data_IF_995440537781
#
_entry.id   IF_995440537781
#
_cell.length_a   1.000
_cell.length_b   1.000
_cell.length_c   1.000
_cell.angle_alpha   90.00
_cell.angle_beta   90.00
_cell.angle_gamma   90.00
#
_symmetry.space_group_name_H-M   'P 1'
#
loop_
_entity.id
_entity.type
_entity.pdbx_description
1 polymer ?
#
# COMPACT_ATOMS: atom_id res chain seq x y z
N UNK A 1 10.60 17.25 -19.30
CA UNK A 1 9.01 16.16 -19.41
C UNK A 1 8.70 16.27 -20.85
N UNK A 2 8.41 14.91 -21.27
CA UNK A 2 8.11 13.96 -22.21
C UNK A 2 7.90 12.83 -22.00
N UNK A 3 6.49 12.87 -20.87
CA UNK A 3 5.67 12.19 -21.03
C UNK A 3 4.96 11.57 -21.39
N UNK A 4 4.62 12.38 -22.96
CA UNK A 4 3.64 11.83 -24.06
C UNK A 4 3.86 10.66 -24.76
N UNK A 5 5.28 10.62 -24.65
CA UNK A 5 6.05 9.22 -25.49
C UNK A 5 5.59 7.62 -24.67
N UNK A 6 4.81 7.95 -23.37
CA UNK A 6 4.45 6.43 -22.88
C UNK A 6 2.47 6.22 -22.88
N UNK A 7 2.27 7.40 -24.16
CA UNK A 7 0.62 7.11 -24.03
C UNK A 7 0.01 5.57 -24.11
N UNK A 8 1.27 4.75 -24.84
CA UNK A 8 1.31 3.58 -25.33
C UNK A 8 1.18 2.46 -23.78
N UNK A 9 1.82 2.91 -23.12
CA UNK A 9 1.93 2.40 -22.04
C UNK A 9 0.96 2.26 -21.10
N UNK A 10 0.59 3.80 -20.79
CA UNK A 10 -0.87 3.96 -20.29
C UNK A 10 -2.74 3.69 -20.80
N UNK A 11 -2.87 3.39 -22.03
CA UNK A 11 -4.07 2.61 -23.06
C UNK A 11 -3.38 1.24 -22.52
N UNK A 12 -2.42 0.44 -22.74
CA UNK A 12 -2.27 -1.04 -22.67
C UNK A 12 -2.38 -1.46 -21.59
N UNK A 13 -3.08 -0.45 -20.17
CA UNK A 13 -2.93 -0.70 -18.81
C UNK A 13 -4.93 -0.08 -18.87
N UNK A 14 -5.19 0.81 -19.63
CA UNK A 14 -6.73 0.89 -19.28
C UNK A 14 -7.74 0.24 -19.53
N UNK A 15 -7.34 -0.55 -20.96
CA UNK A 15 -8.48 -2.01 -21.16
C UNK A 15 -9.67 -1.48 -20.86
N UNK A 16 -10.51 -0.35 -21.11
CA UNK A 16 -11.89 -0.30 -20.77
C UNK A 16 -12.89 -0.48 -22.17
N UNK A 17 -12.25 0.17 -23.13
CA UNK A 17 -12.36 0.34 -24.36
C UNK A 17 -12.33 -0.92 -25.95
N UNK A 18 -11.86 -0.56 -26.56
CA UNK A 18 -11.02 -1.25 -27.73
C UNK A 18 -9.59 -0.57 -27.94
N UNK A 19 -8.34 -0.92 -28.44
CA UNK A 19 -7.05 -0.50 -28.05
C UNK A 19 -6.97 1.02 -29.25
N UNK A 20 -7.57 1.52 -29.70
CA UNK A 20 -7.54 2.48 -30.35
C UNK A 20 -8.36 3.81 -29.66
N UNK A 21 -9.42 3.42 -28.92
CA UNK A 21 -10.26 4.02 -28.20
C UNK A 21 -9.47 4.78 -27.06
N UNK A 22 -9.22 3.60 -26.36
CA UNK A 22 -7.99 3.37 -25.00
C UNK A 22 -6.50 4.14 -25.29
N UNK A 23 -6.02 4.11 -26.95
CA UNK A 23 -4.92 4.88 -27.22
C UNK A 23 -5.10 6.70 -27.43
N UNK A 24 -6.34 6.92 -27.86
CA UNK A 24 -6.83 8.30 -27.84
C UNK A 24 -7.13 8.59 -26.66
N UNK A 25 -8.04 7.82 -25.75
CA UNK A 25 -8.28 8.40 -24.73
C UNK A 25 -6.98 8.48 -23.29
N UNK A 26 -5.74 7.79 -23.37
CA UNK A 26 -4.27 8.24 -22.99
C UNK A 26 -4.17 9.33 -23.46
N UNK A 27 -4.01 9.42 -24.77
CA UNK A 27 -3.27 10.74 -25.66
C UNK A 27 -4.23 12.13 -25.00
N UNK A 28 -5.17 11.97 -25.05
CA UNK A 28 -6.48 13.34 -24.49
C UNK A 28 -5.93 13.13 -23.03
N UNK A 29 -5.93 12.44 -22.17
CA UNK A 29 -5.67 12.77 -20.66
C UNK A 29 -4.24 13.07 -20.35
N UNK A 30 -3.35 12.54 -20.99
CA UNK A 30 -1.65 13.20 -20.93
C UNK A 30 -1.54 14.86 -21.38
N UNK A 31 -2.01 14.97 -22.62
CA UNK A 31 -2.21 16.55 -22.64
C UNK A 31 -3.23 17.30 -21.70
N UNK A 32 -4.17 17.00 -21.66
CA UNK A 32 -4.67 17.64 -20.72
C UNK A 32 -3.91 17.72 -19.27
N UNK A 33 -3.12 17.10 -19.11
CA UNK A 33 -2.50 16.90 -17.57
C UNK A 33 -0.83 17.82 -17.85
N UNK A 34 -0.81 17.89 -19.07
CA UNK A 34 0.20 18.22 -19.28
C UNK A 34 0.30 20.07 -19.07
N UNK A 35 -0.54 20.03 -19.34
CA UNK A 35 -1.30 21.38 -19.56
C UNK A 35 -1.36 21.97 -18.15
N UNK A 36 -2.58 21.35 -17.35
CA UNK A 36 -2.45 21.70 -16.08
C UNK A 36 -1.01 21.81 -15.16
N UNK A 37 -0.02 20.57 -15.48
CA UNK A 37 1.51 20.40 -14.70
C UNK A 37 2.22 21.32 -14.80
N UNK A 38 2.49 22.11 -16.08
CA UNK A 38 3.08 22.65 -16.32
C UNK A 38 2.75 24.17 -15.79
N UNK A 39 1.55 24.89 -15.71
CA UNK A 39 0.86 25.88 -15.07
C UNK A 39 1.53 25.61 -13.78
N UNK A 40 0.80 24.52 -12.87
CA UNK A 40 1.17 24.05 -11.69
C UNK A 40 2.53 24.54 -11.09
N UNK A 41 3.80 23.95 -11.70
CA UNK A 41 4.82 23.95 -11.79
C UNK A 41 5.73 25.57 -11.72
N UNK A 42 4.87 26.49 -12.51
CA UNK A 42 5.30 27.53 -12.40
C UNK A 42 5.37 28.38 -11.08
N UNK A 43 3.90 27.98 -10.55
CA UNK A 43 3.50 28.18 -9.18
C UNK A 43 4.32 27.60 -8.12
N UNK A 44 5.93 27.14 -8.10
CA UNK A 44 6.31 26.86 -6.68
C UNK A 44 5.83 26.56 -5.91
N UNK A 45 5.09 27.38 -5.14
CA UNK A 45 4.45 27.67 -3.88
C UNK A 45 3.49 26.49 -4.10
N UNK A 46 2.54 27.10 -4.76
CA UNK A 46 0.91 26.72 -4.86
C UNK A 46 1.62 24.61 -5.37
N UNK A 47 2.76 24.69 -5.97
CA UNK A 47 2.97 23.27 -6.49
C UNK A 47 3.15 22.27 -4.87
N UNK A 48 3.49 23.44 -4.11
CA UNK A 48 4.50 22.48 -3.38
C UNK A 48 3.33 22.30 -2.03
N UNK A 49 2.70 23.19 -2.23
CA UNK A 49 1.55 23.06 -0.62
C UNK A 49 0.00 22.68 -0.81
N UNK A 50 -0.01 22.87 -2.22
CA UNK A 50 -1.54 22.79 -3.18
C UNK A 50 -1.30 22.51 -4.35
N UNK A 51 -1.12 21.40 -4.86
CA UNK A 51 -0.84 21.24 -6.33
C UNK A 51 -1.96 20.92 -6.75
N UNK A 52 -2.14 21.18 -7.74
CA UNK A 52 -3.12 21.06 -9.02
C UNK A 52 -3.81 19.69 -8.62
N UNK A 53 -2.93 18.75 -8.88
CA UNK A 53 -3.63 17.59 -8.62
C UNK A 53 -3.12 16.73 -7.08
N UNK A 54 -4.73 16.71 -6.37
CA UNK A 54 -5.49 15.71 -5.65
C UNK A 54 -4.04 14.72 -5.17
N UNK A 55 -3.24 14.86 -3.92
CA UNK A 55 -2.55 14.20 -3.57
C UNK A 55 -1.05 13.50 -4.82
N UNK A 56 -1.12 14.61 -5.94
CA UNK A 56 0.04 14.19 -6.60
C UNK A 56 -0.47 12.76 -7.76
N UNK A 57 -1.82 12.59 -7.44
CA UNK A 57 -2.27 10.91 -8.37
C UNK A 57 -1.58 11.22 -9.92
N UNK A 58 -1.59 12.27 -10.39
CA UNK A 58 -1.22 11.84 -12.07
C UNK A 58 0.25 11.21 -11.99
N UNK A 59 1.09 12.32 -10.95
CA UNK A 59 2.62 11.74 -10.97
C UNK A 59 3.01 10.32 -10.29
N UNK A 60 2.18 9.82 -9.42
CA UNK A 60 2.19 8.51 -8.90
C UNK A 60 1.66 7.30 -9.69
N UNK A 61 1.04 7.77 -11.17
CA UNK A 61 0.30 7.55 -12.28
C UNK A 61 1.73 7.10 -13.44
N UNK A 62 2.41 8.26 -13.18
CA UNK A 62 3.32 8.59 -14.68
C UNK A 62 4.36 7.09 -13.86
N UNK A 63 4.77 7.22 -12.55
CA UNK A 63 5.87 6.68 -11.92
C UNK A 63 5.28 4.85 -11.95
N UNK A 64 4.17 5.06 -12.10
CA UNK A 64 3.33 3.03 -12.06
C UNK A 64 3.56 2.78 -13.48
N UNK A 65 3.83 3.44 -14.67
CA UNK A 65 3.88 3.50 -15.78
C UNK A 65 5.50 3.36 -16.29
N UNK A 66 5.96 3.47 -15.34
CA UNK A 66 7.50 2.90 -15.77
C UNK A 66 8.38 4.80 -15.85
N UNK A 67 7.96 5.89 -15.91
CA UNK A 67 8.97 6.82 -16.69
C UNK A 67 9.26 7.18 -15.51
N UNK A 68 10.67 7.29 -16.51
CA UNK A 68 12.16 8.03 -15.84
C UNK A 68 12.03 9.19 -15.27
N UNK A 69 12.90 9.57 -14.10
CA UNK A 69 12.62 11.11 -13.67
C UNK A 69 12.93 11.76 -14.30
N UNK A 70 14.12 11.81 -15.55
CA UNK A 70 13.99 13.12 -16.32
C UNK A 70 12.84 13.60 -17.32
N UNK A 71 12.04 12.68 -17.52
CA UNK A 71 10.46 13.02 -18.26
C UNK A 71 9.65 12.98 -17.34
N UNK A 72 9.31 12.99 -15.71
CA UNK A 72 8.40 13.03 -14.94
C UNK A 72 8.72 14.80 -14.83
N UNK A 73 7.89 15.71 -14.15
CA UNK A 73 7.63 16.74 -13.80
C UNK A 73 8.48 17.07 -12.62
N UNK A 74 9.90 17.91 -12.73
CA UNK A 74 10.84 17.84 -11.99
C UNK A 74 10.82 18.08 -10.66
N UNK A 75 10.57 19.48 -10.72
CA UNK A 75 9.84 20.26 -9.10
C UNK A 75 8.96 19.72 -8.89
N UNK A 76 7.66 19.17 -9.64
CA UNK A 76 7.00 18.36 -8.19
C UNK A 76 7.23 16.84 -8.12
N UNK A 77 8.00 16.01 -8.74
CA UNK A 77 8.51 14.64 -8.20
C UNK A 77 9.82 15.35 -7.06
N UNK A 78 10.51 16.20 -7.24
CA UNK A 78 11.60 17.14 -5.87
C UNK A 78 10.74 16.93 -4.95
N UNK A 79 9.85 18.08 -4.81
CA UNK A 79 8.72 17.97 -3.70
C UNK A 79 8.14 16.88 -3.22
N UNK A 80 7.82 15.70 -4.38
CA UNK A 80 7.17 14.34 -3.56
C UNK A 80 8.46 13.84 -2.92
N UNK A 81 9.66 13.92 -3.04
CA UNK A 81 10.99 12.91 -2.81
C UNK A 81 10.94 13.87 -1.39
N UNK A 82 11.33 15.05 -1.24
CA UNK A 82 11.32 15.61 0.24
C UNK A 82 10.02 15.53 1.19
N UNK A 83 8.81 15.10 0.55
CA UNK A 83 7.89 15.26 1.27
C UNK A 83 8.18 13.39 2.14
N UNK A 84 8.30 12.67 1.20
CA UNK A 84 8.49 11.24 1.79
C UNK A 84 9.83 10.82 2.92
N UNK A 85 10.97 12.09 2.40
CA UNK A 85 11.86 12.09 3.23
C UNK A 85 11.12 11.98 4.60
N UNK A 86 10.67 13.77 4.62
CA UNK A 86 10.46 14.12 5.77
C UNK A 86 9.28 12.98 6.53
N UNK A 87 8.28 12.93 5.91
CA UNK A 87 7.58 11.28 6.40
C UNK A 87 8.33 10.28 7.37
N UNK A 88 8.78 10.00 6.29
CA UNK A 88 9.70 8.59 6.52
C UNK A 88 10.81 9.32 7.78
N UNK A 89 11.45 10.08 7.97
CA UNK A 89 12.78 10.16 9.13
C UNK A 89 12.37 10.99 10.09
N UNK A 90 11.49 12.16 9.97
CA UNK A 90 10.66 12.98 10.64
C UNK A 90 9.82 13.16 11.36
N UNK A 91 9.01 11.89 10.99
CA UNK A 91 7.23 11.74 11.01
C UNK A 91 6.85 13.50 11.21
N UNK A 92 7.67 13.77 10.21
CA UNK A 92 6.24 14.98 9.62
C UNK A 92 5.72 15.14 8.23
N UNK A 93 4.78 15.93 7.96
CA UNK A 93 4.02 16.13 7.07
C UNK A 93 2.98 15.12 6.96
N UNK A 94 2.20 15.29 5.82
CA UNK A 94 0.77 14.43 5.51
C UNK A 94 1.23 12.88 5.63
N UNK A 95 -0.24 11.95 5.84
CA UNK A 95 0.27 10.71 5.61
C UNK A 95 0.49 10.48 4.72
N UNK A 96 1.21 9.07 4.02
CA UNK A 96 1.62 8.28 2.67
C UNK A 96 0.95 7.34 2.61
N UNK A 97 -0.12 7.54 2.61
CA UNK A 97 -0.92 6.15 2.28
C UNK A 97 -0.81 6.09 0.32
N UNK A 98 -0.54 4.77 0.25
CA UNK A 98 -0.11 4.40 -1.53
C UNK A 98 0.68 5.34 -1.85
N UNK A 99 1.49 6.00 -1.26
CA UNK A 99 2.67 6.31 -2.52
C UNK A 99 3.57 5.91 -3.04
N UNK A 100 3.74 5.53 -4.30
CA UNK A 100 4.43 4.87 -5.13
C UNK A 100 6.13 5.46 -5.08
N UNK A 101 7.14 4.87 -4.97
CA UNK A 101 8.37 5.95 -5.40
C UNK A 101 9.47 4.76 -5.78
N UNK A 102 10.07 5.01 -7.20
CA UNK A 102 11.24 4.11 -7.46
C UNK A 102 11.79 3.53 -6.28
N UNK A 103 12.01 2.47 -6.26
CA UNK A 103 13.46 2.22 -4.81
C UNK A 103 14.39 2.79 -5.38
N UNK A 104 15.04 3.19 -6.08
CA UNK A 104 16.43 3.54 -6.19
C UNK A 104 15.87 5.17 -5.59
N UNK A 105 14.90 5.44 -6.13
CA UNK A 105 15.30 7.09 -5.82
C UNK A 105 14.64 7.04 -4.03
N UNK A 106 13.75 6.25 -3.99
CA UNK A 106 13.43 6.53 -1.89
C UNK A 106 15.11 5.95 -1.67
N UNK A 107 15.88 5.03 -1.89
CA UNK A 107 17.01 4.62 -1.45
C UNK A 107 18.26 5.86 -1.22
N UNK A 108 18.12 6.51 -2.69
CA UNK A 108 19.06 7.59 -2.68
C UNK A 108 18.96 8.80 -1.59
N UNK A 109 16.86 9.28 -1.47
CA UNK A 109 16.44 9.94 -0.93
C UNK A 109 16.88 9.66 0.80
N UNK A 110 16.67 8.60 1.30
CA UNK A 110 17.31 8.02 2.76
C UNK A 110 18.57 7.88 2.73
N UNK A 111 19.68 8.31 1.73
CA UNK A 111 21.27 8.25 2.04
C UNK A 111 21.50 6.84 2.01
N UNK A 112 20.85 5.77 1.49
CA UNK A 112 21.04 4.29 1.55
C UNK A 112 21.57 4.07 0.21
N UNK A 113 22.71 2.95 -0.28
CA UNK A 113 22.78 2.32 -0.85
C UNK A 113 22.43 0.97 -1.30
N UNK A 114 21.38 0.12 -0.97
CA UNK A 114 20.57 -0.79 -0.74
C UNK A 114 19.54 -0.98 -0.09
N UNK A 115 18.78 -2.06 -0.01
CA UNK A 115 17.52 -2.20 0.44
C UNK A 115 18.29 -3.06 1.97
N UNK A 116 19.32 -3.92 1.74
CA UNK A 116 19.77 -4.66 2.94
C UNK A 116 20.71 -3.72 3.74
N UNK A 117 20.87 -2.19 3.27
CA UNK A 117 21.21 -1.04 4.11
C UNK A 117 20.06 -0.66 4.68
N UNK A 118 19.00 -0.62 4.09
CA UNK A 118 17.57 0.28 4.67
C UNK A 118 17.04 -0.43 5.77
N UNK A 119 17.01 -2.11 5.54
CA UNK A 119 16.56 -2.60 6.64
C UNK A 119 17.80 -2.94 7.51
N UNK A 120 18.67 -3.01 7.77
CA UNK A 120 19.92 -3.02 8.55
C UNK A 120 19.51 -1.94 10.03
N UNK A 121 19.58 -0.65 8.71
CA UNK A 121 19.58 0.34 9.50
C UNK A 121 18.00 1.01 10.29
N UNK A 122 16.81 0.50 9.74
CA UNK A 122 15.80 0.88 10.10
C UNK A 122 15.59 -0.11 11.53
N UNK A 123 15.63 -1.38 11.20
CA UNK A 123 15.40 -2.48 12.34
C UNK A 123 16.65 -2.12 13.54
N UNK A 124 16.69 -0.91 13.53
CA UNK A 124 17.78 -0.03 14.55
C UNK A 124 16.88 0.95 15.43
N UNK A 125 16.20 1.49 14.40
CA UNK A 125 15.40 2.89 14.73
C UNK A 125 13.99 2.37 15.15
N UNK A 126 13.40 1.59 14.89
CA UNK A 126 12.00 1.29 14.56
C UNK A 126 12.15 0.39 16.26
N UNK A 127 11.33 0.48 16.96
CA UNK A 127 11.09 -0.34 18.34
C UNK A 127 10.15 -1.67 18.07
N UNK A 128 10.09 -2.07 16.90
CA UNK A 128 9.00 -3.19 15.89
C UNK A 128 9.48 -3.30 15.22
N UNK A 129 10.22 -4.63 14.35
CA UNK A 129 10.46 -4.05 12.69
C UNK A 129 9.95 -5.53 12.48
N UNK A 130 9.19 -5.89 11.14
CA UNK A 130 9.11 -7.20 10.67
C UNK A 130 9.32 -7.09 9.06
N UNK A 131 10.35 -8.26 8.44
CA UNK A 131 10.51 -8.29 7.46
C UNK A 131 10.54 -9.80 6.96
N UNK A 132 9.53 -10.09 5.68
CA UNK A 132 9.07 -11.23 4.87
C UNK A 132 9.42 -10.77 3.39
N UNK A 133 10.29 -11.76 3.06
CA UNK A 133 10.72 -11.58 1.90
C UNK A 133 10.56 -12.74 0.77
N UNK A 134 10.04 -12.55 -0.23
CA UNK A 134 9.85 -14.12 -1.23
C UNK A 134 9.73 -13.70 -2.73
N UNK A 135 10.46 -14.02 -3.38
CA UNK A 135 10.65 -13.79 -5.12
C UNK A 135 11.06 -12.65 -5.37
N UNK A 136 10.13 -11.75 -6.12
CA UNK A 136 10.17 -10.23 -6.55
C UNK A 136 9.49 -9.29 -5.30
N UNK A 137 9.18 -10.19 -4.38
CA UNK A 137 8.32 -9.21 -3.28
C UNK A 137 9.04 -8.85 -2.12
N UNK A 138 9.05 -7.82 -1.51
CA UNK A 138 9.90 -7.80 0.06
C UNK A 138 8.70 -6.49 0.41
N UNK A 139 8.01 -7.19 1.54
CA UNK A 139 7.30 -6.64 2.64
C UNK A 139 7.75 -5.94 3.83
N UNK A 140 8.14 -4.88 4.12
CA UNK A 140 8.99 -4.30 5.75
C UNK A 140 7.93 -3.45 6.31
N UNK A 141 7.62 -3.91 8.02
CA UNK A 141 6.80 -3.09 8.92
C UNK A 141 7.72 -2.65 9.85
N UNK A 142 7.62 -1.53 10.40
CA UNK A 142 8.13 -1.16 11.35
C UNK A 142 7.46 0.37 11.81
N UNK A 143 7.22 0.30 13.07
CA UNK A 143 6.37 1.09 13.97
C UNK A 143 5.37 1.15 13.30
N UNK A 144 4.68 2.27 12.48
CA UNK A 144 3.65 2.57 12.14
C UNK A 144 4.02 2.76 10.33
N UNK A 145 5.13 2.02 9.67
CA UNK A 145 5.38 2.48 8.15
C UNK A 145 5.51 0.75 8.26
N UNK A 146 4.35 1.02 6.72
CA UNK A 146 4.65 -0.21 5.50
C UNK A 146 5.28 0.32 4.26
N UNK A 147 6.56 -1.09 4.20
CA UNK A 147 6.80 -0.57 2.99
C UNK A 147 6.31 -2.32 1.86
N UNK A 148 5.91 -2.11 0.83
CA UNK A 148 5.69 -3.01 -0.15
C UNK A 148 6.84 -2.66 -1.19
N UNK A 149 7.67 -3.78 -1.38
CA UNK A 149 8.60 -3.91 -2.40
C UNK A 149 8.89 -4.32 -3.63
N UNK A 150 8.46 -3.95 -4.93
CA UNK A 150 8.04 -5.00 -5.66
C UNK A 150 9.50 -4.65 -7.00
N UNK A 151 10.29 -5.90 -7.13
CA UNK A 151 11.14 -5.64 -7.44
C UNK A 151 11.10 -5.59 -8.98
N UNK A 152 10.17 -6.26 -9.28
CA UNK A 152 9.57 -6.78 -10.63
C UNK A 152 9.53 -5.46 -11.50
N UNK A 153 8.72 -4.61 -10.89
CA UNK A 153 7.86 -3.30 -11.06
C UNK A 153 9.45 -1.89 -11.31
N UNK A 154 10.15 -2.35 -9.82
CA UNK A 154 11.02 -1.68 -9.69
C UNK A 154 10.41 -0.37 -8.61
N UNK A 155 9.38 -0.59 -8.01
CA UNK A 155 8.72 0.33 -7.03
C UNK A 155 8.47 -0.11 -5.99
N UNK A 156 8.73 0.96 -4.95
CA UNK A 156 7.81 0.85 -3.57
C UNK A 156 6.57 1.57 -3.41
N UNK A 157 5.70 0.82 -2.60
CA UNK A 157 4.74 1.36 -2.16
C UNK A 157 4.52 1.51 -0.70
N UNK A 158 4.77 2.92 -0.16
CA UNK A 158 4.69 3.34 0.95
C UNK A 158 2.82 3.26 1.76
N UNK A 159 3.10 2.84 2.61
CA UNK A 159 1.78 2.52 3.72
C UNK A 159 0.47 1.99 2.48
N UNK A 160 0.58 0.94 2.17
CA UNK A 160 -0.22 0.54 1.21
C UNK A 160 -1.97 0.12 1.81
N UNK A 161 -2.68 1.11 2.22
CA UNK A 161 -3.75 0.81 2.87
C UNK A 161 -4.89 0.47 1.99
N UNK A 162 -4.67 0.84 0.72
CA UNK A 162 -5.83 0.40 -0.33
C UNK A 162 -5.26 -0.72 -1.38
N UNK A 163 -4.29 -1.22 -1.14
CA UNK A 163 -3.77 -1.82 -1.98
C UNK A 163 -4.49 -3.18 -2.31
N UNK A 164 -4.51 -3.66 -2.88
CA UNK A 164 -5.47 -5.12 -2.96
C UNK A 164 -4.61 -6.75 -3.23
N UNK A 165 -5.06 -7.53 -2.43
CA UNK A 165 -4.55 -8.68 -1.60
C UNK A 165 -5.30 -9.44 -3.43
N UNK A 166 -4.40 -9.66 -3.98
CA UNK A 166 -4.83 -9.99 -5.50
C UNK A 166 -4.90 -11.57 -5.56
N UNK A 167 -4.21 -12.46 -4.71
CA UNK A 167 -3.49 -13.79 -4.63
C UNK A 167 -3.45 -14.13 -3.80
N UNK A 168 -3.77 -15.91 -3.02
CA UNK A 168 -3.40 -15.94 -1.65
C UNK A 168 -1.85 -16.22 -1.34
N UNK A 169 -0.68 -16.02 -2.47
CA UNK A 169 0.61 -16.04 -1.68
C UNK A 169 1.13 -14.53 -1.21
N UNK A 170 0.51 -13.52 -1.89
CA UNK A 170 0.47 -12.12 -1.87
C UNK A 170 -0.46 -11.81 0.07
N UNK A 171 -1.35 -12.14 0.41
CA UNK A 171 -2.20 -12.99 1.43
C UNK A 171 -0.98 -13.56 2.54
N UNK A 172 -1.17 -14.30 2.30
CA UNK A 172 0.32 -15.37 2.83
C UNK A 172 1.39 -14.32 3.49
N UNK A 173 1.83 -13.38 2.23
CA UNK A 173 3.29 -12.85 2.72
C UNK A 173 2.78 -11.78 3.67
N UNK A 174 1.87 -11.28 3.82
CA UNK A 174 1.18 -9.88 4.64
C UNK A 174 0.91 -10.84 5.72
N UNK A 175 0.09 -11.75 5.87
CA UNK A 175 -0.35 -12.61 7.50
C UNK A 175 0.98 -12.66 8.39
N UNK A 176 1.77 -13.47 7.55
CA UNK A 176 2.81 -13.47 8.00
C UNK A 176 4.33 -12.27 8.75
N UNK A 177 4.04 -10.80 8.45
CA UNK A 177 4.75 -10.00 8.52
C UNK A 177 3.75 -9.36 9.71
N UNK A 178 2.65 -9.64 9.37
CA UNK A 178 1.56 -8.81 10.52
C UNK A 178 1.73 -10.19 11.49
N UNK A 179 1.47 -11.54 11.50
CA UNK A 179 1.65 -12.41 12.91
C UNK A 179 3.43 -11.82 13.39
N UNK A 180 4.21 -11.76 12.82
CA UNK A 180 5.47 -11.69 13.75
C UNK A 180 5.38 -10.09 13.93
N UNK A 181 4.82 -9.14 13.24
CA UNK A 181 4.72 -7.46 13.65
C UNK A 181 3.96 -7.14 14.78
N UNK A 182 2.67 -8.11 15.06
CA UNK A 182 1.81 -7.65 16.13
C UNK A 182 2.44 -9.29 16.69
N UNK A 183 2.75 -10.12 17.07
CA UNK A 183 3.29 -11.14 18.31
C UNK A 183 1.92 -12.47 17.69
N UNK A 184 1.68 -12.44 16.96
CA UNK A 184 -0.22 -13.36 17.32
C UNK A 184 0.46 -14.60 16.11
N UNK A 185 -0.24 -15.71 16.65
CA UNK A 185 -0.52 -17.00 16.20
C UNK A 185 -1.26 -16.95 15.44
N UNK A 186 -1.15 -16.92 13.83
CA UNK A 186 -2.45 -17.13 12.78
C UNK A 186 -1.81 -17.70 12.08
N UNK A 187 -3.03 -18.07 11.00
CA UNK A 187 -2.51 -19.24 10.01
C UNK A 187 -3.54 -19.08 8.58
N UNK A 188 -3.36 -19.11 7.60
CA UNK A 188 -4.21 -19.10 6.71
C UNK A 188 -4.14 -20.03 5.93
N UNK A 189 -5.55 -20.42 5.49
CA UNK A 189 -5.85 -21.74 4.70
C UNK A 189 -6.14 -21.27 3.18
N UNK A 190 -5.96 -21.92 2.09
CA UNK A 190 -6.83 -21.89 0.73
C UNK A 190 -7.56 -23.30 0.68
N UNK A 191 -8.71 -22.61 0.93
CA UNK A 191 -10.46 -23.72 1.05
C UNK A 191 -10.29 -23.61 -0.89
N UNK A 192 -10.71 -22.53 -1.62
CA UNK A 192 -10.66 -23.38 -3.10
C UNK A 192 -10.16 -21.91 -3.46
N UNK A 193 -9.69 -21.53 -4.73
CA UNK A 193 -8.62 -20.37 -5.27
C UNK A 193 -9.45 -19.24 -5.35
N UNK A 194 -10.54 -19.19 -4.83
CA UNK A 194 -10.85 -17.71 -4.49
C UNK A 194 -11.34 -17.38 -2.87
N UNK A 195 -11.28 -18.97 -2.12
CA UNK A 195 -11.64 -18.72 -1.36
C UNK A 195 -10.99 -19.19 -0.16
N UNK A 196 -10.19 -17.88 0.69
CA UNK A 196 -9.33 -18.24 1.63
C UNK A 196 -9.44 -17.79 3.11
N UNK A 197 -8.85 -18.46 4.12
CA UNK A 197 -9.97 -18.67 5.94
C UNK A 197 -8.15 -18.09 6.48
N UNK A 198 -8.52 -16.80 7.20
CA UNK A 198 -7.55 -16.73 8.16
C UNK A 198 -8.21 -16.76 9.43
N UNK A 199 -7.22 -17.65 10.36
CA UNK A 199 -7.36 -18.00 11.40
C UNK A 199 -6.22 -17.47 12.08
N UNK A 200 -6.81 -16.60 13.55
CA UNK A 200 -6.19 -15.72 14.52
C UNK A 200 -6.23 -16.46 15.73
N UNK A 201 -5.47 -16.97 16.67
CA UNK A 201 -5.80 -17.21 18.36
C UNK A 201 -5.48 -15.41 18.92
N UNK A 202 -6.62 -15.16 19.99
CA UNK A 202 -6.71 -14.06 20.22
C UNK A 202 -6.33 -14.16 21.95
N UNK A 203 -5.53 -12.95 22.08
CA UNK A 203 -4.86 -13.41 23.34
C UNK A 203 -5.67 -13.17 24.47
N UNK A 204 -6.60 -12.48 24.48
CA UNK A 204 -7.91 -12.32 25.49
C UNK A 204 -9.48 -12.22 25.18
N UNK A 205 -10.25 -12.24 25.56
CA UNK A 205 -11.29 -12.06 25.34
C UNK A 205 -12.30 -10.52 25.08
N UNK A 206 -12.81 -10.56 23.82
CA UNK A 206 -13.14 -9.44 23.16
C UNK A 206 -14.35 -9.57 23.52
N UNK A 207 -15.19 -8.22 23.72
CA UNK A 207 -16.55 -8.25 23.69
C UNK A 207 -17.20 -8.13 22.33
N UNK A 208 -17.99 -8.98 22.23
CA UNK A 208 -19.39 -8.80 21.35
C UNK A 208 -19.26 -7.54 20.66
N UNK A 209 -19.24 -6.12 21.13
CA UNK A 209 -19.42 -5.04 20.36
C UNK A 209 -18.21 -4.84 19.79
N UNK A 210 -17.40 -4.99 20.40
CA UNK A 210 -15.53 -5.27 19.52
C UNK A 210 -15.73 -5.89 18.25
N UNK A 211 -16.16 -7.05 18.16
CA UNK A 211 -16.36 -7.74 16.67
C UNK A 211 -17.13 -6.91 16.24
N UNK A 212 -18.48 -7.14 16.62
CA UNK A 212 -19.36 -6.07 15.44
C UNK A 212 -18.90 -4.60 15.24
N UNK A 213 -18.11 -3.91 15.93
CA UNK A 213 -17.20 -3.08 15.23
C UNK A 213 -16.57 -3.11 14.15
N UNK A 214 -15.55 -4.35 14.62
CA UNK A 214 -14.26 -4.94 13.11
C UNK A 214 -15.45 -5.42 12.45
N UNK A 215 -16.81 -5.85 12.28
CA UNK A 215 -17.52 -6.75 10.94
C UNK A 215 -17.73 -5.44 10.65
N UNK A 216 -18.31 -4.75 11.19
CA UNK A 216 -18.91 -3.24 10.15
C UNK A 216 -17.99 -2.62 9.36
N UNK A 217 -16.82 -2.50 9.90
CA UNK A 217 -15.66 -1.61 8.93
C UNK A 217 -15.21 -2.58 8.01
N UNK A 218 -15.88 -3.91 7.63
CA UNK A 218 -15.00 -4.83 6.94
C UNK A 218 -16.26 -5.85 5.78
N UNK A 219 -17.15 -4.88 5.76
CA UNK A 219 -18.57 -5.03 5.92
C UNK A 219 -18.23 -5.13 3.76
N UNK A 220 -18.91 -6.36 3.34
CA UNK A 220 -19.38 -6.08 1.97
C UNK A 220 -17.74 -7.00 1.76
N UNK A 221 -16.56 -6.50 2.23
CA UNK A 221 -15.09 -7.36 1.77
C UNK A 221 -14.96 -8.58 2.65
N UNK A 222 -15.51 -9.38 3.24
CA UNK A 222 -15.28 -10.82 3.65
C UNK A 222 -16.74 -11.74 3.88
N UNK A 223 -16.54 -12.73 3.67
CA UNK A 223 -18.01 -13.36 3.25
C UNK A 223 -18.16 -14.21 4.88
N UNK A 224 -17.56 -14.36 5.93
CA UNK A 224 -17.46 -14.26 7.18
C UNK A 224 -17.07 -14.27 8.33
N UNK A 225 -17.26 -13.78 9.16
CA UNK A 225 -16.51 -13.32 10.55
C UNK A 225 -17.07 -13.97 11.53
N UNK A 226 -16.37 -15.25 12.49
CA UNK A 226 -16.85 -15.70 13.55
C UNK A 226 -15.29 -15.74 14.62
N UNK A 227 -16.14 -16.06 15.65
CA UNK A 227 -15.13 -15.84 16.81
C UNK A 227 -15.59 -16.75 17.58
N UNK A 228 -14.66 -18.19 17.91
CA UNK A 228 -15.00 -19.22 18.40
C UNK A 228 -14.28 -19.57 20.05
N UNK A 229 -14.74 -20.13 20.69
CA UNK A 229 -13.98 -20.69 21.90
C UNK A 229 -12.57 -22.04 21.44
N UNK A 230 -12.06 -22.24 21.91
CA UNK A 230 -11.41 -23.39 22.03
C UNK A 230 -10.26 -23.59 23.06
N UNK A 231 -9.97 -24.78 23.25
CA UNK A 231 -9.34 -24.89 24.62
C UNK A 231 -8.09 -24.45 25.08
N UNK A 232 -7.48 -23.52 23.92
CA UNK A 232 -6.19 -22.45 24.20
C UNK A 232 -6.88 -21.30 24.31
N UNK A 233 -8.22 -20.87 24.07
CA UNK A 233 -8.50 -19.61 23.71
C UNK A 233 -9.59 -19.24 23.29
N UNK A 234 -9.66 -17.93 22.84
CA UNK A 234 -10.60 -17.61 21.52
C UNK A 234 -10.01 -17.53 20.31
N UNK A 235 -10.36 -17.95 19.04
CA UNK A 235 -10.28 -17.98 17.69
C UNK A 235 -10.73 -17.46 17.15
N UNK A 236 -10.46 -16.40 16.40
CA UNK A 236 -11.20 -15.47 15.17
C UNK A 236 -10.76 -16.59 14.07
N UNK A 237 -12.14 -16.28 13.17
CA UNK A 237 -11.68 -17.15 11.60
C UNK A 237 -12.30 -15.71 10.93
N UNK A 238 -11.68 -15.60 9.77
CA UNK A 238 -12.76 -14.27 8.95
C UNK A 238 -11.86 -15.57 7.42
N UNK A 239 -13.36 -15.11 6.89
CA UNK A 239 -13.97 -15.61 5.25
C UNK A 239 -13.35 -14.77 4.50
N UNK A 240 -12.54 -15.30 3.00
CA UNK A 240 -12.14 -13.78 2.24
C UNK A 240 -12.61 -14.68 1.15
N UNK A 241 -13.19 -14.07 0.22
CA UNK A 241 -13.46 -14.03 -1.01
C UNK A 241 -12.93 -13.54 -1.86
N UNK A 242 -12.29 -13.60 -3.20
CA UNK A 242 -12.62 -13.01 -4.12
C UNK A 242 -12.79 -13.51 -5.48
N UNK A 243 -13.84 -13.20 -5.91
CA UNK A 243 -15.00 -13.77 -6.82
C UNK A 243 -15.07 -12.85 -7.86
N UNK A 244 -14.26 -11.68 -7.53
CA UNK A 244 -14.40 -10.04 -8.84
C UNK A 244 -15.98 -9.53 -9.03
N UNK A 245 -16.84 -9.93 -7.78
CA UNK A 245 -18.00 -9.13 -7.33
C UNK A 245 -17.94 -8.39 -6.31
N UNK A 246 -17.44 -8.71 -5.03
CA UNK A 246 -17.24 -7.98 -4.33
C UNK A 246 -16.14 -7.46 -4.26
N UNK A 247 -15.81 -5.97 -3.45
CA UNK A 247 -14.89 -5.05 -2.85
C UNK A 247 -13.68 -5.72 -2.82
N UNK A 248 -12.63 -6.08 -3.21
CA UNK A 248 -11.23 -6.57 -2.71
C UNK A 248 -10.98 -6.29 -1.76
N UNK A 249 -10.63 -7.51 -0.76
CA UNK A 249 -9.77 -7.59 0.29
C UNK A 249 -8.25 -6.72 0.74
N UNK A 250 -8.25 -5.84 1.18
CA UNK A 250 -6.94 -4.67 1.01
C UNK A 250 -6.23 -4.90 2.13
N UNK A 251 -4.79 -4.26 1.88
CA UNK A 251 -4.12 -4.69 3.40
C UNK A 251 -4.62 -3.66 4.40
N UNK A 252 -4.54 -2.51 4.25
CA UNK A 252 -5.53 -1.74 5.60
C UNK A 252 -6.52 -2.44 5.90
N UNK A 253 -7.46 -3.53 5.33
CA UNK A 253 -8.38 -4.06 5.58
C UNK A 253 -7.60 -5.41 7.27
N UNK A 254 -6.88 -6.13 6.97
CA UNK A 254 -5.46 -6.73 7.07
C UNK A 254 -4.75 -6.05 8.24
N UNK A 255 -4.87 -4.87 8.24
CA UNK A 255 -3.97 -3.98 9.45
C UNK A 255 -5.10 -4.10 10.14
N UNK A 256 -6.17 -3.71 10.18
CA UNK A 256 -7.11 -3.75 11.49
C UNK A 256 -7.46 -4.89 11.93
N UNK A 257 -7.68 -5.74 10.61
CA UNK A 257 -7.62 -7.27 11.89
C UNK A 257 -6.47 -7.88 12.96
N UNK A 258 -5.41 -7.80 12.29
CA UNK A 258 -4.68 -7.75 13.47
C UNK A 258 -4.18 -6.77 14.77
N UNK A 259 -4.09 -5.44 14.04
CA UNK A 259 -4.44 -4.30 15.08
C UNK A 259 -5.55 -4.66 15.69
N UNK A 260 -6.22 -4.70 15.66
CA UNK A 260 -8.33 -5.92 16.53
C UNK A 260 -7.64 -6.76 17.62
N UNK A 261 -7.08 -7.85 16.87
CA UNK A 261 -6.61 -8.98 17.40
C UNK A 261 -5.32 -8.40 18.43
N UNK A 262 -4.38 -7.76 18.32
CA UNK A 262 -3.69 -7.46 19.10
C UNK A 262 -3.64 -6.47 20.33
N UNK A 263 -5.03 -6.10 20.66
CA UNK A 263 -5.66 -4.55 21.01
C UNK A 263 -4.18 -3.55 21.11
N UNK A 264 -3.59 -3.33 19.91
CA UNK A 264 -3.01 -2.10 19.95
C UNK A 264 -3.16 -1.45 19.35
N UNK A 265 -4.49 -1.47 18.61
CA UNK A 265 -5.09 -0.35 17.64
C UNK A 265 -6.18 1.10 18.39
N UNK A 266 -5.88 1.20 20.05
CA UNK A 266 -6.64 2.04 21.19
C UNK A 266 -6.21 3.36 21.01
N UNK A 267 -4.97 3.38 20.13
CA UNK A 267 -3.94 4.49 20.92
C UNK A 267 -3.93 5.15 18.95
N UNK A 268 -4.93 6.06 18.42
CA UNK A 268 -4.44 6.37 17.30
C UNK A 268 -6.23 7.49 16.93
N UNK A 269 -5.92 9.00 17.95
CA UNK A 269 -6.57 9.69 17.66
C UNK A 269 -6.51 10.44 16.37
N UNK A 270 -7.37 10.53 15.42
CA UNK A 270 -7.50 11.13 14.32
C UNK A 270 -6.95 13.09 14.08
#
# INVERSE_FOLDING_TARGET
MDYEKHDNALASRMRLLDKTADTQLAKELMQLHKKKCTDCQEDRLGCTVRPACKDRNFLIMLIELGVEPPDLPSFCYSQYLDQVKRFILERKGRDMIDRRIPIKDLLSVLNMGSIRQFTTRFSKIWSRSSAVREDNVMIVIGDELLFHFDFARGIVTLNPDHFPIGNFHLLKLYVNLLSEHYGLTSRVSDTTRNWWVLRMDLTDGRSEDELNSLSSILDNRIESMNVSSSNRGMVLQIEIIDDGHTPHFEVGDLKRVFAFASKQGRETPA
#
